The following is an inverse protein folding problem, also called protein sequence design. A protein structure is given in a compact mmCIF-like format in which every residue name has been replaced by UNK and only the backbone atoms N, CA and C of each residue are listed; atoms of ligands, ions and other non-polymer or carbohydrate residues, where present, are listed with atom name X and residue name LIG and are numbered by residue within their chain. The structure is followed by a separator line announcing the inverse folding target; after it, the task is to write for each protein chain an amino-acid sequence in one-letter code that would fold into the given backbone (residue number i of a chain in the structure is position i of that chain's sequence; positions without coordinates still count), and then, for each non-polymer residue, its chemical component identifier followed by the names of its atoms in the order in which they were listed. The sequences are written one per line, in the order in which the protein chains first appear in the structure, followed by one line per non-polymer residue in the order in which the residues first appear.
data_IF_138179775171
#
_entry.id   IF_138179775171
#
_cell.length_a   1.000
_cell.length_b   1.000
_cell.length_c   1.000
_cell.angle_alpha   90.00
_cell.angle_beta   90.00
_cell.angle_gamma   90.00
#
_symmetry.space_group_name_H-M   'P 1'
#
loop_
_entity.id
_entity.type
_entity.pdbx_description
1 polymer ?
#
# COMPACT_ATOMS: atom_id res chain seq x y z
N UNK A 1 15.88 27.02 3.36
CA UNK A 1 15.71 26.66 1.98
C UNK A 1 14.66 25.02 2.31
N UNK A 2 13.59 25.67 2.41
CA UNK A 2 12.32 24.63 3.03
C UNK A 2 12.61 23.55 1.54
N UNK A 3 12.46 22.09 1.60
CA UNK A 3 12.48 21.18 0.58
C UNK A 3 10.53 20.92 0.39
N UNK A 4 9.91 21.72 0.12
CA UNK A 4 8.04 21.91 0.16
C UNK A 4 7.35 20.45 -0.47
N UNK A 5 7.43 19.39 0.25
CA UNK A 5 7.06 18.29 0.15
C UNK A 5 5.65 17.88 -0.81
N UNK A 6 4.67 19.11 -0.60
CA UNK A 6 3.57 19.16 -1.02
C UNK A 6 3.34 19.32 -2.38
N UNK A 7 4.72 19.80 -3.11
CA UNK A 7 4.02 20.12 -4.67
C UNK A 7 4.52 18.15 -5.34
N UNK A 8 4.36 17.14 -5.06
CA UNK A 8 4.77 16.33 -5.21
C UNK A 8 3.46 15.09 -5.39
N UNK A 9 2.47 15.71 -4.58
CA UNK A 9 1.14 14.84 -5.02
C UNK A 9 0.04 15.26 -5.75
N UNK A 10 0.66 14.36 -7.02
CA UNK A 10 -0.26 14.70 -8.28
C UNK A 10 -1.73 14.86 -7.87
N UNK A 11 -2.67 15.31 -8.49
CA UNK A 11 -3.84 15.60 -8.08
C UNK A 11 -4.72 13.56 -8.84
N UNK A 12 -3.66 13.49 -9.56
CA UNK A 12 -3.67 12.12 -10.25
C UNK A 12 -4.04 10.97 -9.16
N UNK A 13 -3.58 11.17 -7.95
CA UNK A 13 -3.35 10.08 -6.77
C UNK A 13 -4.71 10.14 -6.00
N UNK A 14 -5.45 11.03 -6.44
CA UNK A 14 -7.25 11.02 -5.77
C UNK A 14 -8.14 10.24 -6.66
N UNK A 15 -7.40 9.78 -7.99
CA UNK A 15 -8.39 9.33 -8.46
C UNK A 15 -8.06 7.80 -8.86
N UNK A 16 -7.03 7.31 -8.32
CA UNK A 16 -6.41 5.76 -8.44
C UNK A 16 -6.75 5.19 -6.97
N UNK A 17 -7.61 4.96 -6.23
CA UNK A 17 -7.62 3.70 -5.60
C UNK A 17 -7.41 2.57 -6.22
N UNK A 18 -6.71 1.64 -5.91
CA UNK A 18 -6.04 0.64 -6.75
C UNK A 18 -7.49 0.33 -7.23
N UNK A 19 -7.55 0.16 -8.28
CA UNK A 19 -9.03 -0.35 -9.43
C UNK A 19 -8.62 -2.03 -9.40
N UNK A 20 -7.71 -2.90 -8.98
CA UNK A 20 -7.73 -3.87 -8.90
C UNK A 20 -8.22 -4.54 -7.37
N UNK A 21 -8.61 -3.88 -6.21
CA UNK A 21 -9.12 -3.93 -5.58
C UNK A 21 -10.78 -3.54 -5.56
N UNK A 22 -11.39 -5.30 -5.88
CA UNK A 22 -12.92 -4.98 -6.18
C UNK A 22 -13.53 -5.46 -4.88
N UNK A 23 -14.48 -4.52 -5.21
CA UNK A 23 -15.89 -4.43 -3.90
C UNK A 23 -15.85 -6.03 -3.56
N UNK A 24 -15.89 -7.06 -4.07
CA UNK A 24 -16.00 -8.49 -4.70
C UNK A 24 -14.90 -9.34 -3.11
N UNK A 25 -13.87 -8.83 -3.40
CA UNK A 25 -12.45 -8.94 -2.40
C UNK A 25 -12.67 -8.37 -1.66
N UNK A 26 -13.37 -6.98 -0.86
CA UNK A 26 -13.64 -6.66 -0.36
C UNK A 26 -14.41 -7.04 0.52
N UNK A 27 -15.42 -7.45 0.41
CA UNK A 27 -17.18 -7.85 0.63
C UNK A 27 -16.39 -9.39 1.68
N UNK A 28 -15.59 -10.33 0.45
CA UNK A 28 -15.37 -11.42 0.64
C UNK A 28 -14.13 -11.59 2.12
N UNK A 29 -13.66 -10.66 2.32
CA UNK A 29 -12.67 -10.42 3.43
C UNK A 29 -13.50 -9.90 4.31
N UNK A 30 -14.18 -9.09 4.44
CA UNK A 30 -15.18 -8.76 5.71
C UNK A 30 -16.31 -9.97 6.11
N UNK A 31 -16.36 -10.51 5.09
CA UNK A 31 -17.39 -11.96 5.59
C UNK A 31 -16.75 -13.04 6.02
N UNK A 32 -15.40 -12.94 5.77
CA UNK A 32 -14.00 -13.84 6.82
C UNK A 32 -13.95 -13.26 8.02
N UNK A 33 -14.65 -11.98 7.97
CA UNK A 33 -14.24 -11.11 9.70
C UNK A 33 -15.13 -10.95 10.29
N UNK A 34 -16.37 -11.75 9.76
CA UNK A 34 -17.59 -11.67 10.75
C UNK A 34 -18.72 -10.28 10.41
N UNK A 35 -18.37 -9.57 9.24
CA UNK A 35 -19.13 -8.84 8.79
C UNK A 35 -20.47 -8.98 8.29
N UNK A 36 -21.54 -8.59 8.41
CA UNK A 36 -22.84 -8.68 7.98
C UNK A 36 -23.38 -7.86 7.07
N UNK A 37 -23.12 -6.76 7.53
CA UNK A 37 -23.67 -5.57 6.84
C UNK A 37 -22.79 -4.61 6.78
N UNK A 38 -22.74 -3.90 5.50
CA UNK A 38 -21.38 -2.86 5.04
C UNK A 38 -22.14 -1.34 4.44
N UNK A 39 -21.60 -0.32 4.64
CA UNK A 39 -22.10 0.56 3.76
C UNK A 39 -21.22 1.12 2.52
N UNK A 40 -21.57 1.50 1.21
CA UNK A 40 -21.31 1.86 0.07
C UNK A 40 -19.47 2.47 0.51
N UNK A 41 -19.50 3.54 1.39
CA UNK A 41 -18.48 4.53 1.68
C UNK A 41 -17.29 3.42 2.04
N UNK A 42 -17.33 2.07 2.93
CA UNK A 42 -16.52 1.76 3.26
C UNK A 42 -15.34 1.01 2.12
N UNK A 43 -16.25 0.64 1.12
CA UNK A 43 -15.50 0.07 0.04
C UNK A 43 -14.01 1.18 -0.13
N UNK A 44 -14.26 2.33 -0.74
CA UNK A 44 -12.96 3.30 -0.84
C UNK A 44 -12.61 3.35 0.36
N UNK A 45 -12.96 3.74 1.48
CA UNK A 45 -12.08 3.60 2.61
C UNK A 45 -11.43 2.34 3.01
N UNK A 46 -11.57 1.33 2.91
CA UNK A 46 -10.40 0.30 2.76
C UNK A 46 -9.63 0.23 1.79
N UNK A 47 -9.96 0.63 0.69
CA UNK A 47 -9.07 1.12 -0.84
C UNK A 47 -7.86 1.95 0.07
N UNK A 48 -8.39 3.13 0.60
CA UNK A 48 -7.39 3.69 1.05
C UNK A 48 -6.05 3.77 2.01
N UNK A 49 -6.86 2.82 3.11
CA UNK A 49 -6.21 2.30 4.16
C UNK A 49 -5.29 1.24 3.90
N UNK A 50 -5.76 0.41 2.62
CA UNK A 50 -4.51 -1.03 2.39
C UNK A 50 -3.32 0.02 1.65
N UNK A 51 -3.92 1.08 0.70
CA UNK A 51 -2.93 1.48 -0.05
C UNK A 51 -1.83 2.25 0.91
N UNK A 52 -2.23 2.81 2.15
CA UNK A 52 -1.42 3.44 3.73
C UNK A 52 -0.55 2.80 4.22
N UNK A 53 -1.20 1.40 3.98
CA UNK A 53 -0.80 -0.36 4.89
C UNK A 53 0.40 -0.56 3.95
N UNK A 54 0.40 -0.82 2.67
CA UNK A 54 0.71 -1.44 1.91
C UNK A 54 2.50 -0.58 1.51
N UNK A 55 1.95 0.79 1.59
CA UNK A 55 3.24 1.90 1.35
C UNK A 55 4.01 2.09 2.64
N UNK A 56 3.38 2.00 3.81
CA UNK A 56 4.33 1.44 4.87
C UNK A 56 5.27 0.32 4.68
N UNK A 57 4.39 -0.54 4.49
CA UNK A 57 5.19 -2.41 4.24
C UNK A 57 6.30 -2.21 3.42
N UNK A 58 6.02 -1.69 2.11
CA UNK A 58 6.71 -1.32 0.98
C UNK A 58 7.80 -0.56 1.32
N UNK A 59 8.09 0.29 2.24
CA UNK A 59 9.45 1.66 2.54
C UNK A 59 10.01 0.49 3.37
N UNK A 60 9.50 -0.36 4.27
CA UNK A 60 10.02 -1.45 5.40
C UNK A 60 11.24 -2.27 4.86
N UNK A 61 10.53 -3.18 3.23
CA UNK A 61 10.69 -3.95 2.62
C UNK A 61 11.91 -3.58 1.72
N UNK A 62 11.77 -2.50 1.21
CA UNK A 62 13.31 -1.55 0.88
C UNK A 62 14.67 -1.37 1.88
N UNK A 63 14.19 -0.72 3.18
CA UNK A 63 14.89 -0.31 3.72
C UNK A 63 15.71 -1.60 3.77
N UNK A 64 14.97 -3.03 3.85
CA UNK A 64 15.71 -3.96 4.73
C UNK A 64 16.74 -4.36 3.13
N UNK A 65 15.94 -4.48 2.25
CA UNK A 65 17.11 -4.43 0.92
C UNK A 65 17.66 -3.98 0.24
N UNK A 66 17.82 -2.67 0.90
CA UNK A 66 19.10 -1.38 0.96
C UNK A 66 20.09 -1.99 1.95
N UNK A 67 19.59 -2.18 3.03
CA UNK A 67 20.75 -2.55 4.56
C UNK A 67 21.16 -4.25 3.82
N UNK A 68 20.34 -5.08 3.27
CA UNK A 68 20.99 -6.07 3.28
C UNK A 68 22.27 -6.09 1.98
N UNK A 69 23.05 -5.10 1.68
CA UNK A 69 23.88 -5.26 0.79
C UNK A 69 25.41 -5.55 1.49
N UNK A 70 25.74 -6.32 1.25
CA UNK A 70 27.59 -6.74 1.24
C UNK A 70 28.31 -5.74 0.32
N UNK A 71 29.14 -5.53 0.68
CA UNK A 71 30.28 -4.14 0.30
C UNK A 71 30.01 -4.59 -1.33
N UNK A 72 30.44 -5.44 -1.81
CA UNK A 72 30.11 -5.76 -3.51
C UNK A 72 28.64 -6.24 -4.38
N UNK A 73 27.56 -6.31 -3.75
CA UNK A 73 26.25 -6.48 -4.45
C UNK A 73 25.11 -6.00 -3.70
N UNK A 74 24.69 -4.97 -4.37
CA UNK A 74 23.26 -4.29 -4.26
C UNK A 74 22.34 -5.13 -4.56
N UNK A 75 21.52 -5.93 -4.10
CA UNK A 75 20.24 -6.83 -4.23
C UNK A 75 19.15 -5.54 -4.80
N UNK A 76 18.68 -5.79 -5.46
CA UNK A 76 17.70 -5.14 -6.63
C UNK A 76 16.23 -6.49 -6.53
N UNK A 77 16.08 -7.31 -6.22
CA UNK A 77 14.74 -8.35 -6.15
C UNK A 77 14.25 -8.50 -4.67
N UNK A 78 13.37 -8.26 -4.62
CA UNK A 78 12.54 -8.33 -3.45
C UNK A 78 12.07 -10.12 -3.31
N UNK A 79 12.22 -10.26 -2.33
CA UNK A 79 12.69 -11.83 -1.73
C UNK A 79 11.10 -12.27 -0.66
N UNK A 80 10.83 -13.05 -0.30
CA UNK A 80 9.73 -13.24 0.91
C UNK A 80 10.97 -13.35 1.64
N UNK A 81 11.65 -13.07 2.41
CA UNK A 81 12.40 -12.66 3.49
C UNK A 81 12.38 -11.17 4.22
N UNK A 82 12.76 -10.26 2.65
CA UNK A 82 12.35 -9.33 2.97
C UNK A 82 11.02 -8.53 3.54
#
# INVERSE_FOLDING_TARGET
MGINIASKISPSDKLNAPRSLTATYISRLARRGGVIRMKQEIYDEVRTVVRSRLEVVLKQVVLILDSSTTHKRNRKVVTSRD
#
